data_IF_200984955565
#
_entry.id   IF_200984955565
#
_cell.length_a   1.000
_cell.length_b   1.000
_cell.length_c   1.000
_cell.angle_alpha   90.00
_cell.angle_beta   90.00
_cell.angle_gamma   90.00
#
_symmetry.space_group_name_H-M   'P 1'
#
loop_
_entity.id
_entity.type
_entity.pdbx_description
1 polymer ?
#
# COMPACT_ATOMS: atom_id res chain seq x y z
N UNK A 1 13.39 -6.72 2.15
CA UNK A 1 12.02 -5.85 1.98
C UNK A 1 11.07 -7.03 1.65
N UNK A 2 9.61 -6.59 1.78
CA UNK A 2 8.83 -7.56 1.58
C UNK A 2 8.65 -7.69 -0.12
N UNK A 3 8.10 -8.79 -1.14
CA UNK A 3 7.78 -8.95 -2.32
C UNK A 3 6.21 -9.05 -2.05
N UNK A 4 5.61 -8.23 -2.83
CA UNK A 4 4.33 -7.81 -3.50
C UNK A 4 4.08 -9.06 -4.22
N UNK A 5 4.75 -10.16 -4.44
CA UNK A 5 4.22 -10.92 -5.49
C UNK A 5 2.84 -11.98 -5.35
N UNK A 6 2.71 -12.25 -3.64
CA UNK A 6 1.90 -12.74 -3.37
C UNK A 6 0.34 -12.33 -3.01
N UNK A 7 0.63 -10.91 -3.17
CA UNK A 7 -1.30 -10.32 -3.03
C UNK A 7 -1.59 -10.19 -4.38
N UNK A 8 -2.77 -10.43 -3.81
CA UNK A 8 -4.30 -10.75 -4.45
C UNK A 8 -5.09 -9.40 -4.94
N UNK A 9 -6.18 -9.58 -5.81
CA UNK A 9 -7.03 -8.59 -6.03
C UNK A 9 -8.18 -8.56 -4.99
N UNK A 10 -8.01 -7.74 -4.48
CA UNK A 10 -8.97 -7.47 -2.75
C UNK A 10 -7.84 -7.82 -1.64
N UNK A 11 -6.66 -7.68 -1.43
CA UNK A 11 -6.08 -8.14 -0.12
C UNK A 11 -5.95 -6.15 0.45
N UNK A 12 -6.13 -6.37 1.76
CA UNK A 12 -5.99 -4.88 2.14
C UNK A 12 -4.17 -4.62 1.76
N UNK A 13 -3.60 -3.20 1.78
CA UNK A 13 -1.88 -3.06 1.39
C UNK A 13 -2.10 -1.69 2.31
N UNK A 14 -1.25 -1.37 3.22
CA UNK A 14 -0.48 -0.19 3.21
C UNK A 14 0.11 0.64 2.70
N UNK A 15 -0.46 1.79 2.06
CA UNK A 15 0.30 2.96 1.25
C UNK A 15 0.98 3.61 1.93
N UNK A 16 2.26 3.94 1.71
CA UNK A 16 2.88 4.98 2.99
C UNK A 16 4.04 5.74 2.09
N UNK A 17 4.76 6.73 2.67
CA UNK A 17 5.61 7.47 2.00
C UNK A 17 6.85 6.94 2.66
N UNK A 18 7.66 7.43 2.06
CA UNK A 18 9.62 6.79 2.59
C UNK A 18 9.55 8.04 3.63
N UNK A 19 8.99 9.41 4.11
CA UNK A 19 9.01 9.71 5.27
C UNK A 19 8.13 9.54 6.04
N UNK A 20 7.53 8.49 6.18
CA UNK A 20 6.39 8.29 6.95
C UNK A 20 5.55 9.34 7.19
N UNK A 21 5.29 10.36 6.62
CA UNK A 21 4.32 11.30 6.71
C UNK A 21 3.00 10.73 6.14
N UNK A 22 2.63 10.15 5.39
CA UNK A 22 1.55 9.27 4.58
C UNK A 22 1.14 8.11 4.87
N UNK A 23 0.20 7.72 5.05
CA UNK A 23 -0.16 6.52 4.99
C UNK A 23 -1.81 6.34 5.25
N UNK A 24 -1.93 5.38 4.12
CA UNK A 24 -3.29 5.16 4.27
C UNK A 24 -3.85 3.15 3.61
N UNK A 25 -4.81 3.20 4.38
CA UNK A 25 -5.47 1.54 3.63
C UNK A 25 -6.01 1.70 2.49
N UNK A 26 -5.26 0.45 1.25
CA UNK A 26 -5.97 0.56 0.39
C UNK A 26 -6.25 -1.06 0.48
N UNK A 27 -6.81 -1.31 -1.03
CA UNK A 27 -6.40 -2.63 -1.64
C UNK A 27 -6.38 -2.89 -2.91
N UNK A 28 -6.32 -4.04 -2.89
CA UNK A 28 -5.69 -4.57 -4.32
C UNK A 28 -6.55 -4.11 -5.76
N UNK A 29 -6.70 -4.05 -6.47
CA UNK A 29 -7.97 -3.31 -7.83
C UNK A 29 -7.70 -4.71 -8.90
N UNK A 30 -6.29 -4.47 -8.83
CA UNK A 30 -5.70 -5.72 -10.34
C UNK A 30 -4.47 -6.02 -10.16
N UNK A 31 -3.84 -7.28 -10.29
CA UNK A 31 -2.77 -7.57 -10.67
C UNK A 31 -2.26 -7.53 -11.95
N UNK A 32 -1.16 -7.25 -12.20
CA UNK A 32 -0.85 -8.06 -13.57
C UNK A 32 1.04 -8.47 -13.19
N UNK A 33 1.63 -9.23 -14.20
CA UNK A 33 2.87 -9.81 -14.15
C UNK A 33 3.92 -9.60 -13.06
N UNK A 34 4.21 -8.07 -12.97
CA UNK A 34 4.99 -6.90 -12.66
C UNK A 34 4.43 -5.99 -11.79
N UNK A 35 2.95 -5.62 -11.81
CA UNK A 35 2.76 -4.88 -10.92
C UNK A 35 1.22 -5.13 -10.38
N UNK A 36 1.17 -4.08 -8.74
CA UNK A 36 -0.16 -4.21 -8.33
C UNK A 36 -0.78 -2.62 -9.13
N UNK A 37 -2.42 -2.62 -8.76
CA UNK A 37 -2.76 -1.17 -9.19
C UNK A 37 -4.12 -1.25 -8.03
N UNK A 38 -3.33 -0.05 -7.33
CA UNK A 38 -3.41 0.35 -6.02
C UNK A 38 -3.83 1.76 -5.89
N UNK A 39 -5.63 1.93 -5.69
CA UNK A 39 -5.76 3.48 -5.80
C UNK A 39 -5.44 3.97 -7.04
N UNK A 40 -5.61 3.24 -7.91
CA UNK A 40 -5.24 3.44 -9.05
C UNK A 40 -3.97 3.89 -9.93
N UNK A 41 -3.03 3.76 -8.76
CA UNK A 41 -1.20 3.61 -9.43
C UNK A 41 -1.12 2.35 -9.66
N UNK A 42 0.30 2.50 -10.13
CA UNK A 42 1.04 1.26 -10.53
C UNK A 42 2.12 0.57 -9.49
N UNK A 43 1.85 -0.12 -8.72
CA UNK A 43 2.89 -0.59 -8.01
C UNK A 43 4.06 -1.53 -8.40
N UNK A 44 5.19 -1.56 -7.85
CA UNK A 44 6.04 -2.28 -8.29
C UNK A 44 6.14 -3.74 -7.16
N UNK A 45 5.75 -5.31 -8.02
CA UNK A 45 5.71 -6.43 -7.31
C UNK A 45 7.16 -6.41 -6.25
N UNK A 46 8.21 -6.77 -7.48
CA UNK A 46 9.52 -6.79 -6.78
C UNK A 46 9.90 -5.75 -5.62
N UNK A 47 9.68 -4.55 -5.92
CA UNK A 47 10.33 -3.54 -5.58
C UNK A 47 9.50 -2.77 -4.39
N UNK A 48 7.62 -2.96 -4.25
CA UNK A 48 6.84 -2.13 -3.50
C UNK A 48 6.93 -0.85 -3.43
N UNK A 49 7.47 -0.42 -4.26
CA UNK A 49 7.47 1.43 -4.96
C UNK A 49 6.42 1.86 -5.85
N UNK A 50 5.80 2.68 -5.63
CA UNK A 50 5.03 3.46 -6.85
C UNK A 50 6.17 3.42 -7.95
N UNK A 51 5.51 3.08 -9.24
CA UNK A 51 6.09 3.31 -10.44
C UNK A 51 6.45 4.80 -10.71
N UNK A 52 5.32 5.83 -10.57
CA UNK A 52 5.97 6.86 -11.34
C UNK A 52 6.30 7.91 -9.98
N UNK A 53 6.39 7.34 -8.86
CA UNK A 53 7.00 7.62 -7.56
C UNK A 53 7.54 7.20 -6.73
N UNK A 54 8.53 7.01 -6.50
CA UNK A 54 9.40 5.62 -5.82
C UNK A 54 9.89 6.12 -4.53
N UNK A 55 8.82 7.55 -3.79
CA UNK A 55 8.96 7.91 -2.47
C UNK A 55 7.55 7.28 -1.98
N UNK A 56 7.07 6.51 -2.74
CA UNK A 56 5.88 6.12 -2.29
C UNK A 56 5.86 4.71 -2.20
N UNK A 57 5.30 3.71 -1.19
CA UNK A 57 5.54 2.38 -1.03
C UNK A 57 4.43 1.90 -0.87
N UNK A 58 4.32 0.65 -0.88
CA UNK A 58 2.97 -0.69 -0.52
C UNK A 58 3.72 -1.97 0.36
N UNK A 59 2.78 -2.28 1.20
CA UNK A 59 3.17 -3.74 1.55
C UNK A 59 1.64 -4.00 2.28
N UNK A 60 1.82 -5.44 2.50
CA UNK A 60 0.43 -6.26 3.27
C UNK A 60 0.31 -5.48 4.30
N UNK A 61 -1.02 -4.89 4.59
CA UNK A 61 -1.53 -4.38 5.21
C UNK A 61 -1.99 -5.42 6.85
N UNK A 62 -1.14 -4.94 7.81
CA UNK A 62 -1.59 -6.43 8.86
C UNK A 62 -2.56 -5.33 9.90
N UNK A 63 -3.30 -6.12 10.93
CA UNK A 63 -4.49 -5.72 11.79
C UNK A 63 -4.11 -4.31 12.21
N UNK A 64 -2.69 -4.42 12.75
CA UNK A 64 -2.13 -3.28 13.43
C UNK A 64 -1.76 -2.08 12.70
N UNK A 65 -1.69 -1.98 11.46
CA UNK A 65 -1.75 -1.13 10.32
C UNK A 65 -2.99 -0.37 10.11
N UNK A 66 -4.15 -1.38 10.09
CA UNK A 66 -5.55 -0.91 9.51
C UNK A 66 -5.86 -0.25 10.91
N UNK A 67 -5.76 -0.87 12.49
CA UNK A 67 -6.08 0.00 13.58
C UNK A 67 -5.40 1.45 13.60
N UNK A 68 -4.17 1.56 13.52
CA UNK A 68 -3.01 2.58 13.56
C UNK A 68 -3.88 4.06 12.70
N UNK A 69 -4.06 3.55 11.43
CA UNK A 69 -4.42 4.22 9.99
C UNK A 69 -5.84 4.61 10.58
N UNK A 70 -7.03 3.91 10.94
CA UNK A 70 -8.23 4.06 11.30
C UNK A 70 -8.26 5.42 12.63
N UNK A 71 -7.21 4.88 13.47
CA UNK A 71 -7.41 6.03 14.75
C UNK A 71 -7.14 7.12 14.26
N UNK A 72 -5.54 7.32 13.52
CA UNK A 72 -5.72 8.44 13.27
C UNK A 72 -6.66 9.51 12.36
N UNK A 73 -7.85 8.98 11.23
CA UNK A 73 -8.62 9.18 10.98
C UNK A 73 -9.63 9.77 11.77
N UNK A 74 -9.72 8.92 13.01
CA UNK A 74 -10.68 9.68 14.12
C UNK A 74 -10.34 10.59 14.54
N UNK A 75 -8.81 10.66 15.19
CA UNK A 75 -8.31 12.11 15.61
C UNK A 75 -8.22 13.24 15.00
N UNK A 76 -8.74 13.50 14.06
CA UNK A 76 -8.89 14.77 12.72
C UNK A 76 -10.12 15.39 13.14
N UNK A 77 -10.35 16.36 14.32
CA UNK A 77 -10.80 17.42 14.36
C UNK A 77 -11.02 17.29 16.33
#
# INVERSE_FOLDING_TARGET
MESLENLKVGDDVLVYDKNGLFEAIFYVERTTNNYLVIGGAKFSKTHGWMCCNHNMFAKLAVEEDIERVEKKKKRIF
#
